data_IF_483864424300
#
_entry.id   IF_483864424300
#
_cell.length_a   1.000
_cell.length_b   1.000
_cell.length_c   1.000
_cell.angle_alpha   90.00
_cell.angle_beta   90.00
_cell.angle_gamma   90.00
#
_symmetry.space_group_name_H-M   'P 1'
#
loop_
_entity.id
_entity.type
_entity.pdbx_description
1 polymer ?
#
# COMPACT_ATOMS: atom_id res chain seq x y z
N UNK A 1 -36.49 -31.48 -27.87
CA UNK A 1 -35.61 -30.34 -27.63
C UNK A 1 -34.90 -29.98 -28.74
N UNK A 2 -34.96 -29.27 -29.12
CA UNK A 2 -34.12 -28.21 -30.38
C UNK A 2 -32.80 -28.15 -29.58
N UNK A 3 -31.56 -28.16 -30.00
CA UNK A 3 -30.78 -27.72 -29.59
C UNK A 3 -29.91 -26.07 -29.98
N UNK A 4 -30.03 -25.09 -29.00
CA UNK A 4 -29.98 -23.82 -29.24
C UNK A 4 -29.14 -23.54 -30.18
N UNK A 5 -29.35 -22.20 -31.02
CA UNK A 5 -28.58 -22.56 -32.04
C UNK A 5 -27.44 -21.51 -31.79
N UNK A 6 -26.24 -22.17 -32.59
CA UNK A 6 -25.34 -21.40 -32.29
C UNK A 6 -25.09 -19.80 -33.21
N UNK A 7 -24.82 -19.03 -32.49
CA UNK A 7 -25.36 -17.17 -32.27
C UNK A 7 -24.80 -16.82 -33.88
N UNK A 8 -24.98 -16.81 -34.59
CA UNK A 8 -23.99 -16.49 -36.59
C UNK A 8 -23.47 -15.43 -36.28
N UNK A 9 -22.47 -14.56 -35.10
CA UNK A 9 -22.24 -12.74 -35.58
C UNK A 9 -21.45 -12.67 -34.47
N UNK A 10 -20.57 -13.66 -34.11
CA UNK A 10 -19.08 -13.59 -33.79
C UNK A 10 -18.30 -13.22 -35.17
N UNK A 11 -18.50 -11.85 -35.61
CA UNK A 11 -17.04 -11.55 -36.62
C UNK A 11 -15.98 -11.36 -35.43
N UNK A 12 -15.19 -12.35 -36.37
CA UNK A 12 -14.23 -12.46 -35.89
C UNK A 12 -13.32 -11.23 -35.65
N UNK A 13 -13.21 -10.35 -34.38
CA UNK A 13 -12.39 -8.54 -34.28
C UNK A 13 -10.92 -9.93 -33.74
N UNK A 14 -10.09 -8.71 -34.69
CA UNK A 14 -8.47 -9.55 -34.78
C UNK A 14 -8.46 -8.95 -33.05
N UNK A 15 -7.94 -10.08 -32.70
CA UNK A 15 -7.56 -9.72 -30.73
C UNK A 15 -6.40 -9.69 -30.75
N UNK A 16 -5.29 -9.83 -31.93
CA UNK A 16 -4.25 -9.63 -32.01
C UNK A 16 -3.25 -8.88 -33.29
N UNK A 17 -2.49 -8.12 -33.50
CA UNK A 17 -2.29 -7.15 -34.26
C UNK A 17 -0.09 -6.97 -33.74
N UNK A 18 0.61 -7.47 -35.37
CA UNK A 18 1.90 -7.08 -35.34
C UNK A 18 2.35 -6.18 -36.19
N UNK A 19 2.38 -5.08 -36.01
CA UNK A 19 2.89 -3.35 -36.29
C UNK A 19 4.31 -3.54 -36.43
N UNK A 20 4.93 -2.92 -37.77
CA UNK A 20 6.34 -2.83 -38.09
C UNK A 20 6.67 -1.55 -38.34
N UNK A 21 7.56 -0.26 -37.30
CA UNK A 21 7.80 0.84 -38.19
C UNK A 21 8.86 0.65 -38.62
N UNK A 22 9.10 0.79 -39.66
CA UNK A 22 10.22 1.38 -40.53
C UNK A 22 10.92 2.62 -40.59
N UNK A 23 11.95 3.09 -40.33
CA UNK A 23 12.30 4.53 -40.17
C UNK A 23 13.56 4.40 -40.95
N UNK A 24 13.51 5.04 -42.16
CA UNK A 24 14.72 5.15 -43.41
C UNK A 24 14.94 6.20 -44.44
N UNK A 25 15.82 7.07 -44.35
CA UNK A 25 17.02 7.30 -42.77
C UNK A 25 16.85 7.22 -41.84
N UNK A 26 17.11 6.54 -40.65
CA UNK A 26 16.88 6.89 -39.18
C UNK A 26 17.73 8.04 -38.69
N UNK A 27 18.83 8.83 -39.67
CA UNK A 27 19.75 9.88 -39.05
C UNK A 27 19.10 11.33 -39.29
N UNK A 28 17.85 10.93 -40.22
CA UNK A 28 17.41 12.48 -40.35
C UNK A 28 16.72 13.06 -39.25
N UNK A 29 16.04 11.71 -38.20
CA UNK A 29 15.04 11.98 -37.04
C UNK A 29 16.00 12.16 -35.62
N UNK A 30 17.11 11.74 -35.97
CA UNK A 30 18.12 12.02 -34.57
C UNK A 30 17.94 13.07 -33.84
N UNK A 31 18.16 14.08 -34.89
CA UNK A 31 18.14 15.43 -33.95
C UNK A 31 16.89 16.17 -34.07
N UNK A 32 15.90 15.48 -33.77
CA UNK A 32 14.24 15.85 -33.55
C UNK A 32 14.64 16.26 -32.27
N UNK A 33 13.59 17.00 -32.01
CA UNK A 33 13.29 17.76 -30.59
C UNK A 33 12.68 16.72 -29.66
N UNK A 34 12.69 16.84 -28.32
CA UNK A 34 11.85 15.80 -27.38
C UNK A 34 10.38 15.89 -27.53
N UNK A 35 9.51 15.52 -27.44
CA UNK A 35 8.06 15.41 -27.77
C UNK A 35 7.50 15.31 -29.71
N UNK A 36 8.28 15.44 -30.46
CA UNK A 36 7.94 15.30 -31.60
C UNK A 36 8.19 13.81 -31.97
N UNK A 37 7.40 13.17 -32.20
CA UNK A 37 6.62 11.49 -32.91
C UNK A 37 6.84 11.40 -34.67
N UNK A 38 7.21 10.52 -34.50
CA UNK A 38 6.94 9.37 -35.99
C UNK A 38 5.74 8.50 -35.50
N UNK A 39 5.08 8.51 -36.91
CA UNK A 39 3.78 7.44 -36.58
C UNK A 39 3.93 6.21 -37.57
N UNK A 40 3.50 5.21 -37.28
CA UNK A 40 3.20 3.96 -38.33
C UNK A 40 1.75 4.71 -38.85
N UNK A 41 1.63 4.14 -40.10
CA UNK A 41 -0.02 3.82 -40.89
C UNK A 41 -0.54 3.12 -39.22
N UNK A 42 -2.02 3.55 -39.53
CA UNK A 42 -3.31 3.14 -38.70
C UNK A 42 -3.16 1.74 -38.84
N UNK A 43 -3.59 0.79 -37.93
CA UNK A 43 -3.63 -0.23 -38.29
C UNK A 43 -5.20 -0.93 -37.01
N UNK A 44 -5.81 -1.83 -37.61
CA UNK A 44 -6.75 -2.20 -36.36
C UNK A 44 -6.37 -3.32 -35.69
N UNK A 45 -6.89 -2.84 -34.23
CA UNK A 45 -6.55 -4.09 -33.17
C UNK A 45 -8.29 -4.06 -32.42
N UNK A 46 -8.85 -5.23 -32.41
CA UNK A 46 -10.28 -5.49 -31.83
C UNK A 46 -11.61 -4.41 -32.26
N UNK A 47 -11.71 -3.99 -33.66
CA UNK A 47 -12.32 -3.24 -34.26
C UNK A 47 -11.73 -1.87 -33.60
N UNK A 48 -10.94 -1.10 -33.18
CA UNK A 48 -10.29 0.20 -33.08
C UNK A 48 -9.22 0.57 -33.84
N UNK A 49 -8.93 1.89 -34.23
CA UNK A 49 -7.57 1.91 -35.07
C UNK A 49 -6.80 2.20 -34.36
N UNK A 50 -5.60 2.08 -34.24
CA UNK A 50 -4.41 2.23 -33.18
C UNK A 50 -3.23 2.49 -34.14
N UNK A 51 -2.53 3.06 -33.59
CA UNK A 51 -0.89 3.93 -34.07
C UNK A 51 0.02 3.48 -33.24
N UNK A 52 1.27 2.90 -34.04
CA UNK A 52 2.62 2.96 -33.50
C UNK A 52 3.53 4.33 -33.51
N UNK A 53 4.04 5.22 -32.16
CA UNK A 53 4.50 6.26 -31.87
C UNK A 53 5.23 5.95 -31.46
N UNK A 54 7.07 6.68 -32.00
CA UNK A 54 8.10 6.70 -31.75
C UNK A 54 8.35 8.02 -31.51
N UNK A 55 9.34 8.33 -30.64
CA UNK A 55 10.05 9.86 -30.46
C UNK A 55 11.34 9.49 -30.16
N UNK A 56 12.47 9.57 -31.57
CA UNK A 56 13.33 10.06 -31.52
C UNK A 56 14.29 10.79 -30.28
N UNK A 57 13.77 11.66 -30.21
CA UNK A 57 14.00 12.84 -29.58
C UNK A 57 13.63 12.71 -27.64
N UNK A 58 13.21 12.00 -27.83
CA UNK A 58 12.36 11.09 -26.35
C UNK A 58 11.66 12.10 -26.50
N UNK A 59 10.40 11.68 -24.66
CA UNK A 59 9.54 12.39 -24.64
C UNK A 59 9.49 13.38 -23.88
N UNK A 60 10.90 13.17 -22.82
CA UNK A 60 11.18 14.56 -22.29
C UNK A 60 12.28 15.68 -22.79
N UNK A 61 11.75 16.83 -22.17
CA UNK A 61 13.70 17.75 -22.64
C UNK A 61 14.56 17.09 -21.97
N UNK A 62 15.68 17.08 -22.61
CA UNK A 62 17.60 16.28 -22.37
C UNK A 62 17.13 15.11 -22.03
N UNK A 63 16.18 14.34 -22.17
CA UNK A 63 16.40 12.79 -22.28
C UNK A 63 17.76 12.10 -22.78
N UNK A 64 18.55 11.05 -22.26
CA UNK A 64 19.16 10.31 -23.26
C UNK A 64 18.21 8.88 -23.87
N UNK A 65 17.03 8.93 -24.01
CA UNK A 65 16.29 7.98 -24.05
C UNK A 65 15.21 8.06 -25.08
N UNK A 66 15.17 7.18 -26.07
CA UNK A 66 13.76 7.29 -26.99
C UNK A 66 12.16 6.69 -26.74
N UNK A 67 11.31 7.06 -26.63
CA UNK A 67 9.87 6.77 -26.42
C UNK A 67 9.40 6.02 -27.34
N UNK A 68 8.64 5.26 -27.15
CA UNK A 68 7.76 4.24 -28.39
C UNK A 68 6.34 4.34 -26.79
N UNK A 69 4.95 4.39 -27.77
CA UNK A 69 3.87 4.30 -27.18
C UNK A 69 2.81 3.63 -28.52
N UNK A 70 1.91 2.89 -28.07
CA UNK A 70 0.84 2.35 -28.87
C UNK A 70 -0.25 3.30 -28.22
N UNK A 71 -0.56 3.95 -29.36
CA UNK A 71 -2.05 4.86 -29.03
C UNK A 71 -3.37 4.37 -30.06
N UNK A 72 -4.36 5.14 -29.16
CA UNK A 72 -5.80 4.55 -29.56
C UNK A 72 -5.87 5.55 -30.36
N UNK A 73 -6.59 5.53 -31.42
CA UNK A 73 -6.67 6.71 -32.00
C UNK A 73 -8.21 7.70 -31.81
N UNK A 74 -9.12 6.50 -31.35
CA UNK A 74 -10.61 7.39 -30.78
C UNK A 74 -11.05 7.25 -29.58
N UNK A 75 -11.88 7.81 -29.25
CA UNK A 75 -12.27 7.43 -27.66
C UNK A 75 -13.67 6.37 -27.87
N UNK A 76 -13.19 5.48 -26.49
CA UNK A 76 -14.17 3.85 -26.28
C UNK A 76 -15.58 4.32 -25.95
N UNK A 77 -16.31 3.97 -26.57
CA UNK A 77 -17.72 4.10 -26.14
C UNK A 77 -18.16 4.12 -24.23
N UNK A 78 -19.00 4.53 -24.20
CA UNK A 78 -19.43 4.39 -22.66
C UNK A 78 -19.27 3.01 -22.49
N UNK A 79 -18.70 2.45 -21.52
CA UNK A 79 -18.61 1.10 -20.48
C UNK A 79 -17.72 0.22 -21.57
N UNK A 80 -17.39 0.56 -22.46
CA UNK A 80 -16.40 -0.12 -23.45
C UNK A 80 -14.65 -0.36 -22.31
N UNK A 81 -14.35 -1.43 -22.40
CA UNK A 81 -13.21 -1.57 -22.18
C UNK A 81 -11.96 -2.33 -22.87
N UNK A 82 -11.08 -1.81 -23.19
CA UNK A 82 -10.05 -2.65 -23.72
C UNK A 82 -8.74 -2.92 -22.54
N UNK A 83 -8.46 -4.44 -22.88
CA UNK A 83 -7.39 -4.76 -21.90
C UNK A 83 -6.59 -5.34 -22.47
N UNK A 84 -5.38 -4.42 -22.93
CA UNK A 84 -4.06 -4.24 -24.01
C UNK A 84 -2.93 -5.29 -23.47
N UNK A 85 -1.83 -6.26 -24.20
CA UNK A 85 -0.78 -6.39 -23.74
C UNK A 85 -0.28 -5.85 -25.01
N UNK A 86 0.84 -5.08 -25.14
CA UNK A 86 1.93 -4.52 -25.84
C UNK A 86 3.10 -4.88 -25.68
N UNK A 87 3.79 -5.79 -26.81
CA UNK A 87 5.54 -6.23 -26.86
C UNK A 87 5.81 -5.55 -27.70
N UNK A 88 7.10 -4.30 -27.06
CA UNK A 88 7.90 -3.15 -28.48
C UNK A 88 8.59 -4.28 -28.24
N UNK A 89 9.68 -3.92 -29.86
CA UNK A 89 11.20 -4.50 -29.71
C UNK A 89 11.59 -3.84 -30.98
N UNK A 90 13.04 -3.58 -30.65
CA UNK A 90 13.68 -3.00 -31.61
C UNK A 90 14.67 -4.30 -32.11
N UNK A 91 14.39 -4.60 -33.45
CA UNK A 91 14.72 -5.18 -34.65
C UNK A 91 16.06 -5.25 -34.98
N UNK A 92 17.40 -6.27 -34.05
CA UNK A 92 18.69 -5.92 -34.63
C UNK A 92 18.92 -6.31 -35.70
N UNK A 93 20.22 -6.01 -36.14
CA UNK A 93 21.07 -6.64 -37.24
C UNK A 93 21.30 -7.96 -37.31
N UNK A 94 21.00 -8.44 -36.67
CA UNK A 94 20.82 -10.13 -36.68
C UNK A 94 19.91 -10.65 -36.86
N UNK A 95 18.75 -10.19 -36.36
CA UNK A 95 17.24 -10.82 -36.45
C UNK A 95 16.75 -11.34 -34.71
N UNK A 96 17.69 -10.82 -34.02
CA UNK A 96 16.91 -11.50 -33.03
C UNK A 96 16.63 -10.22 -32.56
N UNK A 97 15.63 -9.80 -31.30
CA UNK A 97 15.27 -8.56 -30.57
C UNK A 97 16.56 -8.12 -29.89
N UNK A 98 16.97 -6.86 -30.39
CA UNK A 98 17.87 -6.36 -29.91
C UNK A 98 17.49 -5.51 -28.15
N UNK A 99 16.54 -5.12 -28.23
CA UNK A 99 16.15 -4.38 -27.18
C UNK A 99 14.60 -4.67 -26.58
N UNK A 100 14.05 -5.25 -26.19
CA UNK A 100 12.14 -6.03 -25.97
C UNK A 100 11.44 -5.42 -24.57
N UNK A 101 10.21 -4.66 -24.80
CA UNK A 101 9.92 -4.55 -23.13
C UNK A 101 8.71 -4.33 -23.79
N UNK A 102 7.93 -5.13 -22.67
CA UNK A 102 6.08 -5.45 -22.63
C UNK A 102 5.07 -4.72 -21.53
N UNK A 103 4.52 -3.66 -22.53
CA UNK A 103 3.63 -2.98 -21.58
C UNK A 103 1.94 -3.10 -21.29
N UNK A 104 1.57 -3.17 -20.06
CA UNK A 104 0.08 -3.91 -20.37
C UNK A 104 -1.02 -2.51 -19.97
N UNK A 105 -2.02 -2.32 -20.30
CA UNK A 105 -2.93 -1.47 -19.91
C UNK A 105 -4.13 -1.84 -20.61
N UNK A 106 -5.80 -0.95 -19.16
CA UNK A 106 -6.83 -1.18 -19.40
C UNK A 106 -7.24 0.43 -19.94
N UNK A 107 -7.97 0.43 -21.52
CA UNK A 107 -8.21 1.77 -22.07
C UNK A 107 -9.73 1.84 -21.61
N UNK A 108 -10.11 2.71 -21.33
CA UNK A 108 -11.92 3.65 -20.79
C UNK A 108 -11.18 4.66 -21.67
N UNK A 109 -13.07 5.02 -21.70
CA UNK A 109 -13.78 6.28 -22.26
C UNK A 109 -12.59 7.48 -21.41
N UNK A 110 -12.51 7.58 -20.40
CA UNK A 110 -11.59 8.83 -19.98
C UNK A 110 -10.55 8.66 -19.27
N UNK A 111 -9.80 7.71 -19.77
CA UNK A 111 -8.76 6.99 -19.85
C UNK A 111 -7.49 7.86 -20.45
N UNK A 112 -5.94 7.27 -20.50
CA UNK A 112 -5.25 7.30 -20.86
C UNK A 112 -5.40 6.77 -22.59
N UNK A 113 -5.02 7.63 -23.55
CA UNK A 113 -5.53 6.71 -25.15
C UNK A 113 -4.20 6.45 -25.35
N UNK A 114 -3.12 6.03 -24.81
CA UNK A 114 -2.26 5.31 -25.06
C UNK A 114 -1.16 4.36 -24.06
N UNK A 115 -0.30 3.50 -24.37
CA UNK A 115 0.22 2.87 -23.15
C UNK A 115 2.13 2.48 -23.97
N UNK A 116 2.60 2.39 -23.41
CA UNK A 116 4.05 2.35 -23.76
C UNK A 116 5.15 2.92 -22.82
N UNK A 117 6.29 3.18 -23.06
CA UNK A 117 7.66 3.57 -22.41
C UNK A 117 7.84 5.18 -22.55
N UNK A 118 8.09 5.89 -21.48
CA UNK A 118 8.75 7.22 -22.29
C UNK A 118 10.50 7.06 -22.56
N UNK A 119 10.89 6.39 -21.56
CA UNK A 119 12.16 5.81 -21.37
C UNK A 119 12.25 4.36 -21.95
N UNK A 120 12.03 4.36 -23.39
CA UNK A 120 12.15 3.25 -23.61
C UNK A 120 14.02 2.18 -23.84
N UNK A 121 14.43 2.69 -24.52
CA UNK A 121 15.96 2.61 -25.13
C UNK A 121 17.10 3.77 -24.68
N UNK A 122 18.60 3.41 -24.78
CA UNK A 122 18.90 4.64 -24.77
C UNK A 122 19.11 4.65 -25.79
N UNK A 123 19.48 6.18 -26.58
CA UNK A 123 20.14 6.80 -27.94
C UNK A 123 21.13 5.52 -28.07
N UNK A 124 22.34 5.55 -27.09
CA UNK A 124 23.61 4.41 -28.51
C UNK A 124 23.23 3.19 -28.49
N UNK A 125 22.12 2.32 -27.81
CA UNK A 125 21.65 1.15 -27.57
C UNK A 125 20.63 0.90 -29.21
N UNK A 126 20.16 2.20 -29.78
CA UNK A 126 19.31 2.60 -31.00
C UNK A 126 19.98 2.58 -31.92
N UNK A 127 21.22 3.12 -31.76
CA UNK A 127 22.38 3.54 -32.81
C UNK A 127 23.02 2.00 -33.25
N UNK A 128 22.75 0.88 -32.42
CA UNK A 128 24.21 -0.42 -32.30
C UNK A 128 22.67 -1.32 -33.26
N UNK A 129 21.81 -1.14 -33.01
CA UNK A 129 20.16 -1.79 -33.52
C UNK A 129 20.18 -1.21 -35.19
N UNK A 130 20.86 -0.41 -35.33
CA UNK A 130 20.63 -0.14 -37.08
C UNK A 130 21.38 -1.01 -37.70
N UNK A 131 20.43 -1.32 -38.98
CA UNK A 131 20.90 -1.80 -40.08
C UNK A 131 21.26 -1.23 -41.38
N UNK A 132 22.56 -0.42 -41.51
CA UNK A 132 23.21 0.56 -42.03
C UNK A 132 22.40 1.72 -41.60
N UNK A 133 21.58 2.74 -41.90
CA UNK A 133 20.40 4.12 -41.39
C UNK A 133 19.40 3.31 -41.11
N UNK A 134 18.43 2.14 -41.08
CA UNK A 134 17.68 1.74 -40.81
C UNK A 134 17.25 1.09 -39.95
N UNK A 135 15.91 1.90 -39.16
CA UNK A 135 15.54 0.91 -38.15
C UNK A 135 14.32 0.57 -38.14
N UNK A 136 14.06 -0.56 -37.15
CA UNK A 136 12.83 -1.35 -37.36
C UNK A 136 12.60 -1.52 -35.56
N UNK A 137 11.35 -0.81 -35.59
CA UNK A 137 10.31 -1.31 -34.73
C UNK A 137 9.06 -1.70 -34.48
N UNK A 138 9.54 -2.73 -34.16
CA UNK A 138 8.13 -4.12 -34.14
C UNK A 138 7.63 -3.65 -32.37
N UNK A 139 5.75 -3.77 -32.83
CA UNK A 139 4.90 -3.55 -31.61
C UNK A 139 4.19 -5.02 -31.76
N UNK A 140 4.04 -5.90 -30.95
CA UNK A 140 2.99 -7.43 -31.13
C UNK A 140 2.23 -6.98 -30.07
N UNK A 141 1.17 -6.35 -30.38
CA UNK A 141 -0.38 -5.99 -29.27
C UNK A 141 -1.45 -6.66 -29.99
N UNK A 142 -1.83 -7.74 -28.41
CA UNK A 142 -3.15 -8.30 -28.53
C UNK A 142 -3.92 -7.76 -27.10
N UNK A 143 -5.45 -7.93 -27.63
CA UNK A 143 -6.55 -7.50 -26.80
C UNK A 143 -6.69 -9.21 -25.95
N UNK A 144 -7.03 -8.66 -24.56
CA UNK A 144 -7.45 -10.05 -23.57
C UNK A 144 -8.69 -9.97 -22.82
N UNK A 145 -9.44 -11.39 -22.91
CA UNK A 145 -10.50 -11.35 -22.36
C UNK A 145 -10.77 -11.56 -21.03
N UNK A 146 -11.27 -10.96 -20.04
CA UNK A 146 -11.53 -11.11 -18.82
C UNK A 146 -12.10 -12.46 -18.33
N UNK A 147 -11.20 -12.52 -17.32
CA UNK A 147 -10.54 -14.17 -17.01
C UNK A 147 -8.99 -14.38 -17.68
N UNK A 148 -8.86 -13.73 -18.46
CA UNK A 148 -6.83 -14.03 -18.64
C UNK A 148 -6.28 -13.15 -17.46
N UNK A 149 -6.38 -13.35 -16.25
CA UNK A 149 -4.98 -12.61 -15.34
C UNK A 149 -3.89 -12.54 -16.57
N UNK A 150 -3.71 -11.55 -16.46
CA UNK A 150 -2.17 -10.44 -17.38
C UNK A 150 -1.34 -11.32 -15.82
N UNK A 151 -0.72 -12.08 -16.16
CA UNK A 151 0.24 -12.74 -15.25
C UNK A 151 1.77 -12.19 -15.70
N UNK A 152 2.44 -11.16 -14.80
CA UNK A 152 3.35 -10.45 -14.77
C UNK A 152 3.93 -12.12 -14.36
N UNK A 153 5.11 -12.36 -14.68
CA UNK A 153 5.87 -13.12 -13.78
C UNK A 153 5.80 -12.98 -12.19
N UNK A 154 5.52 -14.12 -11.43
CA UNK A 154 4.93 -13.51 -9.83
C UNK A 154 6.47 -12.97 -9.30
N UNK A 155 6.47 -11.67 -9.20
CA UNK A 155 7.44 -11.32 -8.48
C UNK A 155 7.67 -11.81 -6.91
N UNK A 156 9.18 -12.68 -6.98
CA UNK A 156 9.25 -13.38 -5.49
C UNK A 156 8.31 -12.19 -4.49
N UNK A 157 7.86 -12.67 -3.72
CA UNK A 157 7.75 -12.10 -2.02
C UNK A 157 8.89 -11.51 -1.62
N UNK A 158 8.70 -10.09 -1.46
CA UNK A 158 9.91 -9.36 -1.09
C UNK A 158 10.64 -10.03 0.35
N UNK A 159 11.43 -10.48 0.02
CA UNK A 159 12.48 -11.05 1.46
C UNK A 159 12.61 -10.34 2.50
N UNK A 160 12.38 -8.47 2.35
CA UNK A 160 13.19 -7.55 3.04
C UNK A 160 12.76 -7.67 4.80
N UNK A 161 11.50 -7.82 5.10
CA UNK A 161 10.91 -8.59 6.42
C UNK A 161 11.62 -9.57 6.84
N UNK A 162 11.85 -10.93 5.88
CA UNK A 162 12.80 -12.07 6.50
C UNK A 162 14.32 -11.76 6.98
N UNK A 163 14.75 -10.68 6.21
CA UNK A 163 16.07 -10.71 6.41
C UNK A 163 16.27 -9.57 7.45
N UNK A 164 15.48 -8.52 7.81
CA UNK A 164 15.63 -7.81 8.98
C UNK A 164 14.88 -8.43 10.46
N UNK A 165 14.17 -9.53 10.23
CA UNK A 165 13.59 -10.52 11.30
C UNK A 165 14.82 -10.99 11.82
N UNK A 166 16.16 -11.49 10.40
CA UNK A 166 17.54 -12.30 11.18
C UNK A 166 18.45 -11.20 11.52
N UNK A 167 18.37 -10.07 11.03
CA UNK A 167 19.07 -9.09 11.83
C UNK A 167 18.92 -9.01 13.33
N UNK A 168 17.38 -8.82 13.81
CA UNK A 168 16.98 -8.85 15.26
C UNK A 168 17.68 -10.00 16.34
N UNK A 169 17.96 -11.18 15.34
CA UNK A 169 18.70 -12.21 15.96
C UNK A 169 20.24 -11.83 16.76
N UNK A 170 20.82 -10.42 16.27
CA UNK A 170 22.04 -9.73 16.64
C UNK A 170 23.19 -9.84 15.39
N UNK A 171 22.93 -10.15 14.63
CA UNK A 171 23.95 -10.21 13.56
C UNK A 171 24.13 -9.01 12.71
N UNK A 172 25.67 -8.44 13.16
CA UNK A 172 26.34 -7.31 12.63
C UNK A 172 25.48 -6.40 13.67
N UNK A 173 25.30 -6.43 14.68
CA UNK A 173 24.70 -5.13 15.35
C UNK A 173 25.95 -4.28 16.11
N UNK A 174 25.39 -3.19 16.55
CA UNK A 174 26.17 -2.21 16.35
C UNK A 174 25.52 -0.99 17.73
N UNK A 175 24.73 -1.51 18.34
CA UNK A 175 24.31 -0.95 19.95
C UNK A 175 23.41 -2.14 20.52
N UNK A 176 23.52 -1.95 22.03
CA UNK A 176 22.63 -2.51 22.38
C UNK A 176 21.77 -1.64 23.46
N UNK A 177 20.64 -2.26 23.45
CA UNK A 177 19.55 -1.92 24.45
C UNK A 177 18.84 -2.31 25.69
N UNK A 178 18.94 -1.61 26.90
CA UNK A 178 19.30 -2.26 27.87
C UNK A 178 17.33 -1.53 28.21
N UNK A 179 16.50 -2.91 28.67
CA UNK A 179 15.22 -3.06 28.99
C UNK A 179 14.97 -2.62 30.64
N UNK A 180 14.05 -2.50 31.15
CA UNK A 180 13.47 -2.94 32.77
C UNK A 180 14.03 -3.99 32.91
N UNK A 181 14.49 -4.24 33.86
CA UNK A 181 14.47 -5.28 34.66
C UNK A 181 16.35 -5.91 34.00
N UNK A 182 17.07 -5.38 33.38
CA UNK A 182 18.57 -5.97 32.97
C UNK A 182 18.71 -6.04 31.91
N UNK A 183 17.40 -6.47 31.02
CA UNK A 183 17.41 -7.31 29.77
C UNK A 183 18.09 -6.73 28.86
N UNK A 184 19.23 -7.35 27.87
CA UNK A 184 19.79 -6.68 27.13
C UNK A 184 19.39 -7.23 25.53
N UNK A 185 19.30 -6.05 24.56
CA UNK A 185 18.75 -6.70 23.34
C UNK A 185 19.81 -5.76 22.20
N UNK A 186 20.20 -6.78 21.20
CA UNK A 186 21.44 -6.34 20.65
C UNK A 186 20.55 -5.43 19.36
N UNK A 187 21.00 -4.81 18.78
CA UNK A 187 20.25 -3.95 17.49
C UNK A 187 21.27 -3.53 16.64
N UNK A 188 20.69 -2.38 15.84
CA UNK A 188 21.34 -1.78 14.57
C UNK A 188 20.88 -0.15 14.30
N UNK A 189 22.05 0.64 14.76
CA UNK A 189 21.44 2.42 15.08
C UNK A 189 21.26 2.95 13.71
N UNK A 190 21.45 2.42 12.29
CA UNK A 190 20.79 2.90 11.14
C UNK A 190 19.34 2.31 11.03
N UNK A 191 18.47 1.15 11.59
CA UNK A 191 17.49 0.68 11.88
C UNK A 191 16.92 1.73 12.82
N UNK A 192 17.18 2.10 13.82
CA UNK A 192 16.54 2.50 14.90
C UNK A 192 16.63 4.27 14.61
N UNK A 193 17.15 4.72 13.96
CA UNK A 193 17.95 6.05 13.61
C UNK A 193 16.51 6.17 12.58
N UNK A 194 16.13 5.49 11.54
CA UNK A 194 15.35 5.38 10.05
C UNK A 194 13.88 5.15 10.96
N UNK A 195 13.94 4.44 11.86
CA UNK A 195 12.55 4.40 12.81
C UNK A 195 11.94 4.83 13.71
N UNK A 196 12.60 6.27 14.10
CA UNK A 196 12.46 6.86 15.29
C UNK A 196 13.41 8.16 15.36
N UNK A 197 12.54 9.36 15.17
CA UNK A 197 12.92 10.58 15.16
C UNK A 197 13.85 10.77 16.44
N UNK A 198 13.72 10.34 17.64
CA UNK A 198 14.02 9.89 18.98
C UNK A 198 15.09 9.99 18.80
N UNK A 199 15.15 8.21 18.60
CA UNK A 199 16.69 7.43 18.57
C UNK A 199 17.78 7.91 17.66
N UNK A 200 17.00 8.69 16.59
CA UNK A 200 17.74 9.65 15.34
C UNK A 200 18.66 10.56 16.19
N UNK A 201 18.10 11.41 17.09
CA UNK A 201 18.65 12.44 18.04
C UNK A 201 19.76 11.74 18.46
N UNK A 202 19.56 10.69 18.99
CA UNK A 202 20.28 9.86 20.88
C UNK A 202 21.28 9.47 19.96
N UNK A 203 20.97 9.15 18.76
CA UNK A 203 22.27 7.83 17.98
C UNK A 203 23.27 8.60 17.12
N UNK A 204 22.28 9.34 16.20
CA UNK A 204 23.45 10.49 15.13
C UNK A 204 23.44 11.64 15.47
N UNK A 205 23.00 12.23 16.81
CA UNK A 205 23.63 13.49 17.34
C UNK A 205 24.94 13.74 17.50
N UNK A 206 25.29 15.12 18.57
CA UNK A 206 26.87 15.69 18.86
C UNK A 206 27.08 14.27 20.21
N UNK A 207 25.76 13.80 20.88
CA UNK A 207 25.90 12.75 22.07
C UNK A 207 26.78 11.49 21.32
N UNK A 208 26.90 10.86 20.72
CA UNK A 208 27.57 10.44 19.61
C UNK A 208 28.17 9.14 20.30
N UNK A 209 29.45 9.59 21.53
CA UNK A 209 30.10 9.33 21.63
C UNK A 209 29.89 8.37 23.54
N UNK A 210 29.40 8.15 23.88
CA UNK A 210 29.39 8.17 25.15
C UNK A 210 27.77 6.81 25.46
N UNK A 211 27.62 5.86 24.43
CA UNK A 211 26.37 4.88 24.88
C UNK A 211 26.37 3.79 23.91
N UNK A 212 27.11 2.97 23.71
CA UNK A 212 26.84 1.65 23.44
C UNK A 212 25.44 0.63 24.35
N UNK A 213 24.64 1.51 25.25
CA UNK A 213 23.57 0.78 25.74
C UNK A 213 22.41 2.42 25.66
N UNK A 214 21.26 2.21 25.54
CA UNK A 214 20.41 2.72 25.47
C UNK A 214 19.27 1.97 26.35
N UNK A 215 19.20 2.53 27.45
CA UNK A 215 18.29 2.93 28.55
C UNK A 215 16.57 3.21 28.32
N UNK A 216 15.51 1.68 28.29
CA UNK A 216 14.53 1.90 27.67
C UNK A 216 13.82 2.67 29.13
N UNK A 217 12.90 3.47 29.39
CA UNK A 217 11.87 3.47 30.73
C UNK A 217 10.91 2.48 30.68
N UNK A 218 11.03 2.04 31.78
CA UNK A 218 9.37 1.14 32.07
C UNK A 218 10.18 -0.25 31.65
N UNK A 219 9.30 -1.31 32.15
CA UNK A 219 9.22 -2.69 31.77
C UNK A 219 8.15 -2.45 30.33
N UNK A 220 8.67 -2.85 29.27
CA UNK A 220 7.83 -3.17 28.11
C UNK A 220 7.25 -4.64 28.27
N UNK A 221 6.18 -4.62 27.85
CA UNK A 221 5.35 -6.38 27.80
C UNK A 221 6.23 -7.13 27.23
N UNK A 222 6.45 -8.03 27.54
CA UNK A 222 6.25 -9.81 26.92
C UNK A 222 5.06 -9.96 26.56
N UNK A 223 4.65 -9.81 25.11
CA UNK A 223 3.62 -10.16 24.59
C UNK A 223 3.04 -11.15 25.26
N UNK A 224 2.20 -11.45 25.95
CA UNK A 224 1.17 -12.55 26.25
C UNK A 224 -0.01 -13.00 25.75
N UNK A 225 -0.11 -14.25 24.50
CA UNK A 225 -0.97 -13.84 24.08
C UNK A 225 -2.22 -14.60 24.65
N UNK A 226 -3.04 -13.65 25.53
CA UNK A 226 -3.94 -13.49 26.85
C UNK A 226 -5.12 -13.36 25.81
N UNK A 227 -6.37 -12.79 27.12
CA UNK A 227 -7.63 -12.53 26.63
C UNK A 227 -7.70 -10.95 26.33
N UNK A 228 -8.53 -10.10 25.62
CA UNK A 228 -8.82 -8.84 24.93
C UNK A 228 -8.40 -7.80 25.70
N UNK A 229 -8.60 -8.45 27.41
CA UNK A 229 -8.60 -7.34 28.34
C UNK A 229 -6.60 -7.68 28.65
N UNK A 230 -6.05 -8.76 28.35
CA UNK A 230 -4.88 -8.35 27.98
C UNK A 230 -4.01 -8.08 27.20
N UNK A 231 -4.55 -7.69 25.51
CA UNK A 231 -4.35 -7.60 24.77
C UNK A 231 -4.26 -6.06 24.74
N UNK A 232 -5.44 -5.31 25.48
CA UNK A 232 -5.92 -3.91 25.84
C UNK A 232 -5.06 -3.35 26.84
N UNK A 233 -3.98 -3.95 27.98
CA UNK A 233 -3.44 -3.66 28.83
C UNK A 233 -1.97 -3.32 28.32
N UNK A 234 -1.37 -4.45 26.97
CA UNK A 234 -0.33 -4.72 26.62
C UNK A 234 -0.37 -3.30 25.61
N UNK A 235 -1.66 -3.50 24.37
CA UNK A 235 -1.73 -2.19 23.55
C UNK A 235 -1.40 -0.55 24.00
N UNK A 236 -2.15 -0.63 25.36
CA UNK A 236 -1.91 1.10 26.57
C UNK A 236 -0.20 0.87 26.97
N UNK A 237 0.29 -0.23 26.84
CA UNK A 237 1.78 0.50 27.25
C UNK A 237 2.73 0.42 26.16
N UNK A 238 2.32 -0.39 25.22
CA UNK A 238 3.03 0.32 23.56
C UNK A 238 2.82 1.41 23.23
N UNK A 239 1.54 1.80 23.49
CA UNK A 239 1.30 2.90 22.54
C UNK A 239 1.86 4.08 23.42
N UNK A 240 2.13 4.29 24.28
CA UNK A 240 2.93 5.31 25.66
C UNK A 240 4.37 5.11 25.35
N UNK A 241 4.83 3.89 25.15
CA UNK A 241 6.25 3.92 24.74
C UNK A 241 6.24 4.54 23.16
N UNK A 242 5.57 3.74 22.02
CA UNK A 242 5.19 4.39 20.50
C UNK A 242 5.20 5.80 20.56
N UNK A 243 4.54 7.04 21.48
CA UNK A 243 4.25 8.24 21.99
C UNK A 243 5.70 8.47 22.02
N UNK A 244 6.38 8.16 23.00
CA UNK A 244 7.58 8.66 23.71
C UNK A 244 9.07 8.42 22.49
N UNK A 245 9.27 6.94 21.86
CA UNK A 245 9.76 7.27 20.70
C UNK A 245 9.76 7.41 19.57
N UNK A 246 8.23 8.66 19.11
CA UNK A 246 7.59 8.98 17.91
C UNK A 246 7.62 7.62 16.84
N UNK A 247 7.29 6.53 17.36
CA UNK A 247 7.29 5.53 16.14
C UNK A 247 5.07 5.15 15.79
N UNK A 248 4.98 6.26 14.91
CA UNK A 248 4.07 6.45 14.32
C UNK A 248 3.24 5.58 14.11
N UNK A 249 3.77 4.78 13.58
CA UNK A 249 3.25 3.14 12.77
C UNK A 249 2.81 2.20 13.68
N UNK A 250 3.60 2.18 14.84
CA UNK A 250 2.91 1.38 16.24
C UNK A 250 1.98 2.26 17.04
N UNK A 251 2.18 3.58 17.07
CA UNK A 251 1.08 4.28 17.61
C UNK A 251 -0.02 3.87 16.98
N UNK A 252 -0.34 4.19 15.70
CA UNK A 252 -1.40 3.61 15.09
C UNK A 252 -1.87 1.58 15.02
N UNK A 253 -1.11 1.17 14.79
CA UNK A 253 -1.88 -0.13 15.33
C UNK A 253 -2.10 -0.44 16.73
N UNK A 254 -1.39 0.48 17.77
CA UNK A 254 -1.96 0.00 19.09
C UNK A 254 -3.21 1.05 19.41
N UNK A 255 -3.97 2.06 18.80
CA UNK A 255 -5.12 2.58 18.39
C UNK A 255 -5.78 1.92 17.70
N UNK A 256 -5.81 1.09 16.62
CA UNK A 256 -6.93 0.02 16.49
C UNK A 256 -6.66 -1.11 17.21
N UNK A 257 -5.66 -1.73 17.76
CA UNK A 257 -6.18 -3.03 18.80
C UNK A 257 -6.97 -2.15 19.85
N UNK A 258 -6.47 -0.99 20.52
CA UNK A 258 -7.77 -0.46 21.57
C UNK A 258 -8.93 -0.35 21.38
N UNK A 259 -9.08 0.31 19.88
CA UNK A 259 -10.66 0.47 19.36
C UNK A 259 -11.15 -0.77 19.40
N UNK A 260 -10.99 -1.79 19.10
CA UNK A 260 -11.45 -3.66 19.17
C UNK A 260 -11.39 -4.02 20.41
N UNK A 261 -10.80 -3.53 21.47
CA UNK A 261 -10.91 -4.29 22.15
C UNK A 261 -11.58 -3.55 23.72
N UNK A 262 -11.93 -2.75 23.17
CA UNK A 262 -12.52 -1.94 24.70
C UNK A 262 -13.37 -2.73 25.04
N UNK A 263 -13.69 -2.76 26.21
CA UNK A 263 -14.56 -3.16 27.56
C UNK A 263 -14.99 -1.73 28.19
N UNK A 264 -16.05 -2.38 28.82
CA UNK A 264 -16.64 -1.81 30.22
C UNK A 264 -15.10 -1.18 31.55
N UNK A 265 -14.61 -2.34 31.49
CA UNK A 265 -13.70 -2.69 32.90
C UNK A 265 -12.58 -1.84 32.35
N UNK A 266 -12.08 -2.04 31.22
CA UNK A 266 -10.71 -1.06 30.02
C UNK A 266 -10.88 0.13 29.65
N UNK A 267 -12.00 0.75 29.89
CA UNK A 267 -12.67 1.82 28.88
C UNK A 267 -12.08 3.46 29.45
N UNK A 268 -12.38 3.43 31.30
CA UNK A 268 -11.62 4.11 32.00
C UNK A 268 -10.24 4.74 31.93
N UNK A 269 -9.47 3.33 31.74
CA UNK A 269 -7.79 3.81 31.86
C UNK A 269 -7.31 3.70 30.40
N UNK A 270 -7.97 3.44 28.95
CA UNK A 270 -8.36 3.40 28.07
C UNK A 270 -8.65 5.21 27.92
N UNK A 271 -9.71 5.71 28.15
CA UNK A 271 -9.88 7.36 27.83
C UNK A 271 -9.14 8.24 28.60
N UNK A 272 -8.69 7.78 30.30
CA UNK A 272 -7.24 8.75 30.80
C UNK A 272 -6.01 8.84 29.63
N UNK A 273 -5.51 7.40 29.22
CA UNK A 273 -4.27 7.41 28.52
C UNK A 273 -4.94 7.95 27.13
N UNK A 274 -5.80 8.18 26.20
CA UNK A 274 -6.24 8.82 24.98
C UNK A 274 -6.14 10.45 25.32
N UNK A 275 -6.60 10.76 26.40
CA UNK A 275 -6.56 12.38 26.60
C UNK A 275 -5.17 12.63 27.14
N UNK A 276 -4.64 12.02 27.71
CA UNK A 276 -2.86 12.33 28.02
C UNK A 276 -2.05 12.40 26.48
N UNK A 277 -2.25 11.55 25.78
CA UNK A 277 -1.87 11.38 24.65
C UNK A 277 -2.34 12.18 23.83
N UNK A 278 -3.41 13.02 23.77
CA UNK A 278 -4.35 13.48 22.83
C UNK A 278 -4.49 13.13 21.62
N UNK A 279 -5.16 11.78 21.78
CA UNK A 279 -5.61 10.59 20.78
C UNK A 279 -7.15 10.70 20.29
N UNK A 280 -7.72 12.18 19.48
CA UNK A 280 -9.04 12.17 19.86
C UNK A 280 -10.00 10.88 19.08
N UNK A 281 -9.29 10.43 18.15
CA UNK A 281 -10.23 8.98 17.45
C UNK A 281 -10.49 7.76 18.50
N UNK A 282 -9.55 7.14 19.01
CA UNK A 282 -9.48 6.61 20.11
C UNK A 282 -10.85 6.96 21.72
N UNK A 283 -10.68 8.41 21.98
CA UNK A 283 -10.81 9.05 23.11
C UNK A 283 -12.91 8.91 21.85
N UNK A 284 -13.26 9.13 20.74
CA UNK A 284 -14.58 8.96 20.46
C UNK A 284 -14.89 7.31 20.24
N UNK A 285 -14.18 6.70 19.37
CA UNK A 285 -14.39 5.06 19.63
C UNK A 285 -14.39 4.58 21.39
N UNK A 286 -14.04 5.20 22.23
CA UNK A 286 -14.49 4.64 23.58
C UNK A 286 -15.61 5.15 23.99
N UNK A 287 -16.27 6.06 23.75
CA UNK A 287 -17.62 6.86 23.94
C UNK A 287 -18.74 6.18 23.13
N UNK A 288 -18.15 5.76 22.15
CA UNK A 288 -19.40 5.10 21.22
C UNK A 288 -19.30 3.37 21.22
N UNK A 289 -17.93 3.11 22.22
CA UNK A 289 -18.04 1.66 22.25
C UNK A 289 -19.32 1.58 23.30
N UNK A 290 -18.93 2.52 24.14
CA UNK A 290 -19.83 2.45 25.86
C UNK A 290 -21.24 3.00 25.47
N UNK A 291 -21.86 3.58 24.44
CA UNK A 291 -23.18 4.25 24.12
C UNK A 291 -23.96 2.93 23.55
N UNK A 292 -23.33 2.28 22.99
CA UNK A 292 -23.78 1.07 22.39
C UNK A 292 -24.59 -0.02 23.39
N UNK A 293 -23.47 0.17 24.74
CA UNK A 293 -23.58 -1.14 25.44
C UNK A 293 -24.69 -0.85 26.54
N UNK A 294 -25.76 -1.84 26.63
CA UNK A 294 -26.91 -1.59 27.74
C UNK A 294 -26.68 -1.68 28.94
N UNK A 295 -26.42 -0.26 29.52
CA UNK A 295 -25.83 -0.01 30.97
C UNK A 295 -24.34 0.47 30.91
N UNK A 296 -24.01 0.08 29.83
CA UNK A 296 -22.08 0.87 29.70
C UNK A 296 -21.84 1.79 30.66
N UNK A 297 -22.28 2.59 31.34
CA UNK A 297 -21.84 3.98 31.77
C UNK A 297 -22.37 3.20 33.21
N UNK A 298 -23.10 2.33 33.43
CA UNK A 298 -23.31 1.71 35.11
C UNK A 298 -21.87 1.15 35.12
N UNK A 299 -21.81 -0.08 34.44
CA UNK A 299 -20.75 -1.00 34.40
C UNK A 299 -19.15 -0.18 33.96
N UNK A 300 -19.14 0.86 33.36
CA UNK A 300 -18.24 1.76 33.68
C UNK A 300 -17.79 2.27 35.11
N UNK A 301 -18.50 2.97 35.70
CA UNK A 301 -18.60 3.13 37.21
C UNK A 301 -18.43 2.04 37.88
N UNK A 302 -18.97 0.99 37.77
CA UNK A 302 -18.40 -0.24 38.77
C UNK A 302 -16.83 -0.80 38.54
N UNK A 303 -16.12 -0.57 37.44
CA UNK A 303 -15.28 -0.43 37.12
C UNK A 303 -14.22 -0.18 38.31
N UNK A 304 -12.73 -0.69 38.68
CA UNK A 304 -11.91 -0.17 39.82
C UNK A 304 -11.03 1.21 38.80
N UNK A 305 -10.72 0.57 37.14
CA UNK A 305 -10.21 2.20 36.35
C UNK A 305 -10.99 2.95 36.34
N UNK A 306 -12.23 3.17 36.66
CA UNK A 306 -13.00 4.37 37.13
C UNK A 306 -13.00 5.11 38.09
N UNK A 307 -12.99 4.23 39.20
CA UNK A 307 -12.62 4.26 40.91
C UNK A 307 -11.75 5.51 41.10
N UNK A 308 -10.33 4.38 40.33
CA UNK A 308 -9.32 5.56 40.46
C UNK A 308 -9.07 6.81 39.48
N UNK A 309 -9.66 6.44 38.20
CA UNK A 309 -9.66 7.84 37.46
C UNK A 309 -10.72 8.70 37.99
N UNK A 310 -11.40 8.60 38.74
CA UNK A 310 -12.35 9.68 39.71
C UNK A 310 -11.57 9.95 41.11
N UNK A 311 -11.20 9.31 41.30
CA UNK A 311 -9.76 10.01 42.44
C UNK A 311 -8.43 10.64 42.10
N UNK A 312 -8.33 9.97 41.27
CA UNK A 312 -7.15 11.20 40.39
C UNK A 312 -7.52 12.15 39.79
N UNK A 313 -8.66 12.45 39.26
CA UNK A 313 -9.25 13.21 37.88
C UNK A 313 -10.45 13.30 37.82
N UNK A 314 -11.91 13.84 38.61
CA UNK A 314 -12.88 13.52 39.07
C UNK A 314 -13.35 15.10 37.95
N UNK A 315 -12.91 15.42 37.30
CA UNK A 315 -13.39 16.04 35.70
C UNK A 315 -13.89 15.65 34.72
N UNK A 316 -11.99 14.60 34.35
CA UNK A 316 -12.16 13.72 33.34
C UNK A 316 -13.24 12.34 33.35
N UNK A 317 -13.47 12.12 34.33
CA UNK A 317 -14.44 10.72 34.76
C UNK A 317 -15.97 11.51 34.69
N UNK A 318 -16.03 12.81 34.84
CA UNK A 318 -17.47 13.42 34.81
C UNK A 318 -17.39 13.54 33.20
N UNK A 319 -16.47 14.27 32.49
CA UNK A 319 -16.51 14.35 31.01
C UNK A 319 -16.98 12.96 30.22
N UNK A 320 -16.34 12.16 30.60
CA UNK A 320 -16.57 10.60 30.03
C UNK A 320 -18.01 9.96 30.31
N UNK A 321 -18.50 10.13 31.41
CA UNK A 321 -19.77 9.77 31.39
C UNK A 321 -21.16 10.93 31.03
N UNK A 322 -20.41 12.22 30.89
CA UNK A 322 -21.46 13.24 30.24
C UNK A 322 -21.23 12.86 28.63
N UNK A 323 -20.10 12.77 27.74
CA UNK A 323 -20.10 11.83 26.27
C UNK A 323 -20.72 10.72 26.22
N UNK A 324 -20.73 10.26 27.07
CA UNK A 324 -21.19 8.56 26.67
C UNK A 324 -23.37 9.19 26.94
N UNK A 325 -23.17 9.72 27.71
CA UNK A 325 -25.19 9.75 27.90
C UNK A 325 -25.36 10.58 26.57
N UNK A 326 -24.43 11.84 26.79
CA UNK A 326 -24.91 12.50 25.34
C UNK A 326 -25.13 11.98 23.84
N UNK A 327 -24.06 10.78 23.38
CA UNK A 327 -23.99 10.20 22.11
C UNK A 327 -25.30 9.35 22.52
N UNK A 328 -25.31 8.77 23.84
CA UNK A 328 -27.02 7.94 23.63
C UNK A 328 -28.23 8.37 23.39
N UNK A 329 -27.84 9.90 23.65
CA UNK A 329 -29.10 10.76 23.74
C UNK A 329 -28.96 10.93 21.79
N UNK A 330 -28.15 11.71 21.16
CA UNK A 330 -28.27 12.18 20.11
C UNK A 330 -28.46 10.57 19.45
N UNK A 331 -28.08 9.48 19.37
CA UNK A 331 -28.09 8.31 18.35
C UNK A 331 -28.75 7.16 19.55
N UNK A 332 -30.17 7.21 19.54
CA UNK A 332 -30.42 6.28 20.51
C UNK A 332 -30.58 4.92 19.41
N UNK A 333 -29.93 3.95 19.92
CA UNK A 333 -29.73 2.63 19.13
C UNK A 333 -30.96 2.16 18.89
N UNK A 334 -31.00 1.69 17.73
CA UNK A 334 -31.77 0.64 16.57
C UNK A 334 -32.10 -0.22 17.32
N UNK A 335 -33.11 -1.06 18.01
CA UNK A 335 -33.25 -2.19 18.70
C UNK A 335 -32.39 -3.55 18.48
N UNK A 336 -31.68 -3.97 18.70
CA UNK A 336 -31.26 -5.43 18.82
C UNK A 336 -30.28 -5.68 17.97
N UNK A 337 -29.64 -5.55 17.62
CA UNK A 337 -28.81 -6.32 16.43
C UNK A 337 -28.49 -7.72 17.00
N UNK A 338 -29.14 -8.56 15.99
CA UNK A 338 -29.24 -10.09 16.46
C UNK A 338 -27.73 -10.34 16.50
N UNK A 339 -27.09 -11.71 16.86
CA UNK A 339 -25.95 -12.50 16.76
C UNK A 339 -25.65 -12.87 15.80
N UNK A 340 -26.01 -12.57 14.78
CA UNK A 340 -25.54 -13.03 12.79
C UNK A 340 -25.20 -11.69 12.67
N UNK A 341 -25.56 -10.38 13.32
CA UNK A 341 -25.03 -9.36 12.36
C UNK A 341 -23.79 -8.79 12.30
N UNK A 342 -23.46 -9.38 14.04
CA UNK A 342 -22.22 -9.17 14.65
C UNK A 342 -21.17 -10.09 14.04
N UNK A 343 -21.79 -11.27 13.59
CA UNK A 343 -20.79 -12.36 12.56
C UNK A 343 -20.49 -11.57 11.63
N UNK A 344 -22.04 -10.89 10.32
CA UNK A 344 -21.34 -10.61 9.47
C UNK A 344 -20.47 -9.29 9.11
N UNK A 345 -20.62 -8.53 10.10
CA UNK A 345 -19.41 -7.44 9.97
C UNK A 345 -18.00 -7.85 10.55
N UNK A 346 -17.87 -9.47 10.85
CA UNK A 346 -16.70 -9.76 11.15
C UNK A 346 -16.08 -10.35 10.22
N UNK A 347 -16.95 -10.97 9.30
CA UNK A 347 -16.62 -11.68 8.00
C UNK A 347 -16.09 -10.25 6.64
N UNK A 348 -17.01 -9.16 6.74
CA UNK A 348 -17.09 -8.40 5.93
C UNK A 348 -15.32 -7.71 6.39
N UNK A 349 -14.72 -7.43 7.87
CA UNK A 349 -13.17 -7.12 8.01
C UNK A 349 -12.42 -8.00 7.77
N UNK A 350 -12.44 -9.25 7.73
CA UNK A 350 -11.72 -10.51 7.03
C UNK A 350 -11.33 -9.60 5.54
N UNK A 351 -12.31 -9.38 5.27
CA UNK A 351 -11.27 -8.88 3.37
C UNK A 351 -10.50 -7.72 3.92
N UNK A 352 -10.50 -6.83 4.59
CA UNK A 352 -9.63 -6.05 4.46
C UNK A 352 -8.30 -6.15 5.18
N UNK A 353 -7.94 -7.31 6.10
CA UNK A 353 -7.16 -7.76 6.57
C UNK A 353 -5.75 -8.36 5.41
N UNK A 354 -6.05 -8.36 3.92
CA UNK A 354 -5.35 -8.54 3.22
C UNK A 354 -4.35 -8.04 2.26
N UNK A 355 -4.59 -6.76 2.55
CA UNK A 355 -3.91 -5.56 2.09
C UNK A 355 -3.07 -4.38 2.64
N UNK A 356 -2.49 -4.88 4.26
CA UNK A 356 -1.39 -4.60 4.68
C UNK A 356 -1.03 -5.14 5.68
N UNK A 357 0.01 -5.86 5.08
CA UNK A 357 1.14 -6.54 5.51
C UNK A 357 2.20 -6.03 6.11
N UNK A 358 1.80 -5.12 7.47
CA UNK A 358 2.98 -4.48 8.31
C UNK A 358 2.74 -4.91 9.89
N UNK A 359 1.73 -4.98 10.07
CA UNK A 359 1.68 -4.88 11.35
C UNK A 359 0.68 -6.09 12.45
N UNK A 360 0.10 -6.94 11.67
CA UNK A 360 -0.92 -8.43 12.08
C UNK A 360 -0.09 -8.92 12.68
N UNK A 361 1.01 -9.26 12.72
CA UNK A 361 2.12 -10.42 13.18
C UNK A 361 2.47 -9.87 14.67
N UNK A 362 2.11 -9.28 15.62
CA UNK A 362 2.13 -8.87 16.46
C UNK A 362 1.29 -9.20 17.82
N UNK A 363 0.34 -9.82 17.14
CA UNK A 363 -1.38 -10.42 18.15
C UNK A 363 -1.64 -11.29 17.85
N UNK A 364 -1.38 -11.75 16.38
CA UNK A 364 -1.50 -13.79 16.09
C UNK A 364 -0.20 -14.49 16.43
N UNK A 365 -0.22 -14.98 18.04
CA UNK A 365 0.09 -16.48 18.50
C UNK A 365 -0.68 -17.17 19.02
#
# INVERSE_FOLDING_TARGET
>A
MAPPASNPRASLRQTASTERLTIDPYSWYRCMGAGKPIKSPAFTLAGHPWTLVFYPGGYYPNTAYVAVFLRLEHNLLMGEQLRVIADFALVAAGGADAHARRAHHTFRQDGEISCGFAEFARRHDVESCLRGDRLVLECAARVVEDGEELRAPALPPSTLQRDLRRMLAGTAADVTIVAGGGHRFRAHRCVLAARSSVLRAQLCGPLRDAREVIELPGDLPAATGGDDAAAAADARRLLAAADLYALDGLSLACQDVLCRTVTPCTAADTYALTDRLNLPRVKTAVVEALAVCAGGVEAVKASEGFQQLAAEDAALAKELTSKVTTERHENPVRGSASREEMLVASLVLIVFVVVVPSVAFYFTR
#
